data_IF_032861602724
#
_entry.id   IF_032861602724
#
_cell.length_a   1.000
_cell.length_b   1.000
_cell.length_c   1.000
_cell.angle_alpha   90.00
_cell.angle_beta   90.00
_cell.angle_gamma   90.00
#
_symmetry.space_group_name_H-M   'P 1'
#
loop_
_entity.id
_entity.type
_entity.pdbx_description
1 polymer ?
#
# COMPACT_ATOMS: atom_id res chain seq x y z
N UNK A 1 41.55 -32.65 40.65
CA UNK A 1 41.69 -31.30 39.76
C UNK A 1 41.59 -31.55 38.16
N UNK A 2 40.47 -31.32 37.75
CA UNK A 2 40.67 -31.25 36.20
C UNK A 2 41.88 -30.27 35.95
N UNK A 3 42.78 -30.78 34.88
CA UNK A 3 43.65 -29.38 34.50
C UNK A 3 42.84 -28.77 33.17
N UNK A 4 42.42 -27.36 34.18
CA UNK A 4 42.33 -26.45 32.79
C UNK A 4 42.52 -26.94 31.32
N UNK A 5 42.25 -27.10 30.07
CA UNK A 5 43.26 -26.83 29.04
C UNK A 5 43.28 -25.48 29.27
N UNK A 6 44.77 -25.21 28.72
CA UNK A 6 45.09 -23.40 28.08
C UNK A 6 44.57 -23.54 26.96
N UNK A 7 43.64 -22.50 26.90
CA UNK A 7 43.39 -22.01 25.28
C UNK A 7 44.71 -21.62 25.06
N UNK A 8 45.38 -21.75 24.31
CA UNK A 8 46.61 -21.16 23.74
C UNK A 8 46.12 -19.60 22.61
N UNK A 9 46.13 -18.76 23.55
CA UNK A 9 45.72 -17.70 22.79
C UNK A 9 46.40 -16.88 21.62
N UNK A 10 46.14 -18.00 20.41
CA UNK A 10 46.49 -17.96 19.09
C UNK A 10 45.69 -17.34 18.21
N UNK A 11 45.03 -16.08 19.01
CA UNK A 11 44.05 -15.41 17.82
C UNK A 11 45.12 -14.82 16.98
N UNK A 12 45.63 -15.26 15.82
CA UNK A 12 46.56 -14.41 14.58
C UNK A 12 46.20 -12.93 14.50
N UNK A 13 47.00 -12.34 13.92
CA UNK A 13 46.82 -11.07 13.89
C UNK A 13 45.96 -10.58 13.01
N UNK A 14 45.79 -11.73 11.72
CA UNK A 14 44.30 -11.35 11.14
C UNK A 14 42.84 -11.50 11.81
N UNK A 15 42.79 -12.36 13.02
CA UNK A 15 41.70 -12.20 13.77
C UNK A 15 40.99 -11.01 14.21
N UNK A 16 42.01 -9.83 14.67
CA UNK A 16 41.90 -9.03 15.84
C UNK A 16 41.31 -8.13 14.36
N UNK A 17 41.49 -8.41 13.09
CA UNK A 17 41.26 -7.11 12.09
C UNK A 17 39.94 -7.10 12.34
N UNK A 18 39.11 -5.28 12.46
CA UNK A 18 37.99 -5.47 11.55
C UNK A 18 37.57 -6.07 10.43
N UNK A 19 38.33 -6.25 9.72
CA UNK A 19 37.69 -7.49 8.48
C UNK A 19 38.95 -8.14 8.27
N UNK A 20 39.16 -9.75 8.47
CA UNK A 20 39.42 -10.48 8.64
C UNK A 20 40.31 -10.67 6.98
N UNK A 21 39.89 -10.41 5.77
CA UNK A 21 40.72 -10.65 4.62
C UNK A 21 41.36 -8.89 4.24
N UNK A 22 41.11 -7.87 5.03
CA UNK A 22 41.72 -7.03 4.41
C UNK A 22 43.07 -6.38 5.47
N UNK A 23 44.30 -7.39 5.49
CA UNK A 23 45.35 -7.18 5.97
C UNK A 23 46.26 -6.11 5.77
N UNK A 24 45.80 -5.00 4.68
CA UNK A 24 46.37 -3.86 4.49
C UNK A 24 45.72 -1.80 4.74
N UNK A 25 46.56 -1.15 4.92
CA UNK A 25 45.38 -0.02 5.10
C UNK A 25 45.29 0.52 3.42
N UNK A 26 44.00 -0.04 3.21
CA UNK A 26 43.50 0.91 1.82
C UNK A 26 42.48 1.95 1.76
N UNK A 27 42.84 3.10 3.28
CA UNK A 27 42.04 3.60 3.35
C UNK A 27 40.27 3.79 3.18
N UNK A 28 39.77 2.38 3.80
CA UNK A 28 38.30 1.90 3.83
C UNK A 28 37.75 2.42 5.43
N UNK A 29 36.52 3.60 5.35
CA UNK A 29 36.17 3.92 6.42
C UNK A 29 35.55 2.71 7.43
N UNK A 30 35.68 3.24 8.62
CA UNK A 30 34.38 2.49 9.69
C UNK A 30 33.66 1.45 9.34
N UNK A 31 32.51 2.22 8.89
CA UNK A 31 31.59 1.74 7.82
C UNK A 31 31.05 2.25 6.57
N UNK A 32 30.22 2.31 5.78
CA UNK A 32 30.16 3.17 4.76
C UNK A 32 31.28 2.72 3.83
N UNK A 33 30.68 3.71 3.09
CA UNK A 33 32.15 4.42 1.66
C UNK A 33 32.53 5.98 1.92
N UNK A 34 32.00 6.34 1.70
CA UNK A 34 32.03 7.92 2.13
C UNK A 34 31.41 8.68 3.78
N UNK A 35 32.37 9.39 4.06
CA UNK A 35 32.20 9.83 5.30
C UNK A 35 31.31 11.65 5.05
N UNK A 36 31.60 11.87 3.99
CA UNK A 36 30.56 13.26 3.60
C UNK A 36 29.46 12.67 2.63
N UNK A 37 28.56 13.66 2.42
CA UNK A 37 27.25 13.98 1.54
C UNK A 37 26.47 15.03 1.80
N UNK A 38 25.32 15.24 1.01
CA UNK A 38 24.52 16.22 1.14
C UNK A 38 23.81 16.43 2.79
N UNK A 39 23.81 17.29 3.45
CA UNK A 39 22.92 17.43 4.93
C UNK A 39 21.58 17.95 4.68
N UNK A 40 21.08 18.65 3.64
CA UNK A 40 20.10 19.41 3.21
C UNK A 40 19.10 18.13 2.83
N UNK A 41 18.64 17.38 3.74
CA UNK A 41 17.93 16.05 3.42
C UNK A 41 16.36 16.37 4.64
N UNK A 42 15.24 16.51 3.63
CA UNK A 42 13.69 16.35 4.67
C UNK A 42 13.94 15.01 5.79
N UNK A 43 13.89 16.05 7.32
CA UNK A 43 13.90 15.09 8.66
C UNK A 43 13.08 13.97 8.54
N UNK A 44 13.76 12.83 8.89
CA UNK A 44 12.67 11.50 9.03
C UNK A 44 12.00 11.31 10.55
N UNK A 45 11.43 10.57 10.79
CA UNK A 45 10.86 10.37 12.54
C UNK A 45 12.01 9.82 12.96
N UNK A 46 13.14 9.37 12.55
CA UNK A 46 14.27 8.80 13.22
C UNK A 46 15.21 9.77 13.49
N UNK A 47 15.30 11.27 12.55
CA UNK A 47 15.78 12.36 12.96
C UNK A 47 15.98 13.28 14.16
N UNK A 48 16.49 14.06 14.68
CA UNK A 48 16.18 15.05 15.86
C UNK A 48 16.36 14.98 17.05
N UNK A 49 16.10 15.53 17.85
CA UNK A 49 15.99 15.51 19.69
C UNK A 49 14.49 14.67 20.19
N UNK A 50 14.62 14.28 21.19
CA UNK A 50 13.79 13.52 22.19
C UNK A 50 12.47 14.12 21.81
N UNK A 51 12.28 15.67 21.76
CA UNK A 51 11.32 16.40 21.40
C UNK A 51 10.61 16.75 20.18
N UNK A 52 11.64 16.32 18.82
CA UNK A 52 11.07 16.70 17.23
C UNK A 52 10.01 15.48 17.08
N UNK A 53 8.85 15.77 17.14
CA UNK A 53 7.93 14.73 16.69
C UNK A 53 7.49 15.15 15.58
N UNK A 54 8.01 14.46 14.46
CA UNK A 54 6.99 14.66 13.03
C UNK A 54 5.75 13.27 12.89
N UNK A 55 5.49 12.71 13.09
CA UNK A 55 4.10 12.15 12.53
C UNK A 55 4.36 11.19 11.82
N UNK A 56 3.43 10.20 11.18
CA UNK A 56 3.55 9.74 9.92
C UNK A 56 2.09 9.76 9.17
N UNK A 57 1.00 10.57 9.18
CA UNK A 57 -0.16 10.51 9.22
C UNK A 57 -1.24 9.60 9.81
N UNK A 58 -0.95 8.44 10.37
CA UNK A 58 -1.61 7.56 10.95
C UNK A 58 -2.80 8.39 12.31
N UNK A 59 -2.72 9.04 13.30
CA UNK A 59 -2.84 9.22 14.12
C UNK A 59 -3.79 10.80 14.59
N UNK A 60 -5.03 10.89 13.36
CA UNK A 60 -6.13 12.03 13.55
C UNK A 60 -6.86 12.15 13.75
N UNK A 61 -7.37 10.88 14.80
CA UNK A 61 -8.90 10.05 14.97
C UNK A 61 -9.16 10.86 16.49
N UNK A 62 -8.43 11.33 17.30
CA UNK A 62 -9.26 11.78 18.49
C UNK A 62 -8.70 13.51 19.00
N UNK A 63 -8.19 13.61 20.11
CA UNK A 63 -7.31 14.62 20.97
C UNK A 63 -6.81 14.11 22.14
N UNK A 64 -5.82 15.28 22.59
CA UNK A 64 -5.26 14.84 23.39
C UNK A 64 -5.86 15.10 24.94
N UNK A 65 -5.51 14.82 26.35
CA UNK A 65 -5.87 15.10 27.32
C UNK A 65 -5.33 16.59 27.74
N UNK A 66 -5.33 17.02 28.58
CA UNK A 66 -4.75 18.14 29.57
C UNK A 66 -3.60 17.69 30.33
N UNK A 67 -3.56 16.44 31.07
CA UNK A 67 -2.41 15.35 30.98
C UNK A 67 -1.73 14.54 30.33
N UNK A 68 -1.44 14.87 29.14
CA UNK A 68 -1.02 13.87 28.47
C UNK A 68 -1.49 12.90 27.69
N UNK A 69 -2.70 12.31 28.24
CA UNK A 69 -3.29 11.26 27.33
C UNK A 69 -3.79 11.46 26.05
N UNK A 70 -4.48 10.19 25.63
CA UNK A 70 -5.25 10.46 24.29
C UNK A 70 -6.44 9.71 24.19
N UNK A 71 -7.89 10.52 24.23
CA UNK A 71 -9.12 10.40 23.91
C UNK A 71 -9.29 9.78 22.50
N UNK A 72 -9.70 8.21 22.22
CA UNK A 72 -10.32 8.35 21.16
C UNK A 72 -11.72 8.96 20.55
N UNK A 73 -12.25 9.59 19.89
CA UNK A 73 -13.05 9.69 19.23
C UNK A 73 -13.19 8.79 17.76
N UNK A 74 -13.94 7.62 18.52
CA UNK A 74 -14.69 6.27 17.81
C UNK A 74 -15.58 6.75 16.24
N UNK A 75 -16.02 7.97 16.04
CA UNK A 75 -17.01 8.30 15.28
C UNK A 75 -15.63 8.94 13.64
N UNK A 76 -14.46 8.74 14.21
CA UNK A 76 -13.27 9.40 13.32
C UNK A 76 -12.76 8.02 13.06
N UNK A 77 -12.75 6.76 13.82
CA UNK A 77 -12.02 5.57 13.37
C UNK A 77 -12.55 5.22 11.89
N UNK A 78 -11.23 5.37 11.19
CA UNK A 78 -11.48 4.40 9.87
C UNK A 78 -11.90 2.80 9.73
N UNK A 79 -13.31 2.36 9.43
CA UNK A 79 -13.81 1.13 9.25
C UNK A 79 -13.70 0.53 8.06
N UNK A 80 -12.96 -0.53 7.40
CA UNK A 80 -12.68 -1.32 5.79
C UNK A 80 -13.93 -2.20 5.94
N UNK A 81 -15.81 -1.80 5.67
CA UNK A 81 -16.49 -2.47 5.51
C UNK A 81 -16.13 -3.84 4.48
N UNK A 82 -16.19 -5.27 4.55
CA UNK A 82 -16.04 -5.76 3.77
C UNK A 82 -17.95 -6.24 3.27
N UNK A 83 -17.97 -6.52 2.38
CA UNK A 83 -19.35 -7.05 1.95
C UNK A 83 -19.61 -8.37 2.11
N UNK A 84 -21.20 -8.56 2.51
CA UNK A 84 -21.63 -9.89 2.93
C UNK A 84 -21.86 -10.74 1.78
N UNK A 85 -21.16 -12.27 1.51
CA UNK A 85 -21.61 -12.83 0.98
C UNK A 85 -20.26 -12.96 -0.33
N UNK A 86 -19.11 -12.27 0.10
CA UNK A 86 -17.61 -12.14 -0.81
C UNK A 86 -17.39 -13.91 -1.02
N UNK A 87 -17.60 -14.98 -0.42
CA UNK A 87 -16.54 -15.92 -0.31
C UNK A 87 -17.85 -16.68 -1.45
N UNK A 88 -19.14 -16.70 -1.53
CA UNK A 88 -20.07 -17.03 -2.77
C UNK A 88 -19.84 -16.12 -3.81
N UNK A 89 -19.53 -15.27 -4.00
CA UNK A 89 -19.28 -14.63 -5.39
C UNK A 89 -18.19 -15.66 -6.40
N UNK A 90 -18.73 -15.64 -7.71
CA UNK A 90 -17.96 -15.99 -8.65
C UNK A 90 -16.77 -15.04 -9.73
N UNK A 91 -17.12 -14.10 -8.94
CA UNK A 91 -16.01 -12.78 -9.58
C UNK A 91 -14.87 -12.91 -9.44
N UNK A 92 -14.42 -12.36 -10.13
CA UNK A 92 -12.42 -13.25 -9.90
C UNK A 92 -11.89 -11.57 -10.46
N UNK A 93 -10.23 -11.29 -9.82
CA UNK A 93 -10.00 -10.03 -10.38
C UNK A 93 -9.52 -10.14 -12.03
N UNK A 94 -9.70 -11.10 -12.41
CA UNK A 94 -9.45 -11.05 -13.88
C UNK A 94 -10.06 -11.39 -14.61
N UNK A 95 -10.44 -11.04 -15.79
CA UNK A 95 -10.93 -12.26 -16.80
C UNK A 95 -10.71 -13.07 -17.91
N UNK A 96 -11.03 -13.97 -18.41
CA UNK A 96 -10.47 -14.59 -19.54
C UNK A 96 -10.14 -14.12 -20.20
N UNK A 97 -8.26 -14.60 -21.30
CA UNK A 97 -8.53 -13.53 -21.94
C UNK A 97 -9.14 -14.00 -23.75
N UNK A 98 -9.93 -15.23 -23.49
CA UNK A 98 -10.34 -15.27 -24.73
C UNK A 98 -12.26 -14.44 -24.42
N UNK A 99 -12.50 -13.92 -23.59
CA UNK A 99 -14.17 -13.07 -23.49
C UNK A 99 -13.95 -11.61 -24.63
N UNK A 100 -14.67 -11.48 -25.10
CA UNK A 100 -14.46 -10.42 -26.26
C UNK A 100 -14.75 -9.21 -24.77
N UNK A 101 -14.00 -8.19 -26.06
CA UNK A 101 -14.18 -7.13 -24.96
C UNK A 101 -15.01 -6.02 -25.21
N UNK A 102 -16.37 -5.72 -24.93
CA UNK A 102 -17.56 -5.19 -24.98
C UNK A 102 -17.29 -3.71 -24.96
N UNK A 103 -17.83 -2.91 -25.38
CA UNK A 103 -17.92 -1.46 -25.61
C UNK A 103 -18.73 -0.86 -26.45
N UNK A 104 -19.91 0.07 -25.30
CA UNK A 104 -21.16 0.47 -25.32
C UNK A 104 -21.12 1.98 -26.50
N UNK A 105 -22.19 1.97 -27.08
CA UNK A 105 -22.50 3.03 -27.70
C UNK A 105 -23.43 3.82 -27.26
N UNK A 106 -23.09 5.29 -26.97
CA UNK A 106 -24.19 5.83 -27.14
C UNK A 106 -24.92 7.06 -27.47
N UNK A 107 -25.64 6.66 -28.61
CA UNK A 107 -26.00 7.22 -29.95
C UNK A 107 -27.56 8.11 -29.54
N UNK A 108 -27.56 9.13 -29.64
CA UNK A 108 -28.39 10.16 -28.81
C UNK A 108 -28.18 11.11 -27.26
N UNK A 109 -27.42 10.06 -26.98
CA UNK A 109 -27.18 10.92 -25.86
C UNK A 109 -26.08 11.87 -25.67
N UNK A 110 -26.36 13.14 -25.30
CA UNK A 110 -24.91 14.14 -25.45
C UNK A 110 -23.89 14.19 -24.38
N UNK A 111 -24.01 13.37 -23.10
CA UNK A 111 -23.56 13.00 -22.11
C UNK A 111 -23.38 11.33 -21.77
N UNK A 112 -23.46 10.78 -22.66
CA UNK A 112 -23.00 9.24 -23.11
C UNK A 112 -23.75 8.73 -21.60
N UNK A 113 -22.43 7.79 -21.16
CA UNK A 113 -23.16 6.99 -19.88
C UNK A 113 -23.89 7.48 -18.50
N UNK A 114 -23.39 8.78 -18.72
CA UNK A 114 -24.06 9.39 -17.44
C UNK A 114 -25.28 10.84 -17.87
N UNK A 115 -26.16 10.40 -18.80
CA UNK A 115 -26.78 11.25 -19.29
C UNK A 115 -28.41 10.69 -18.30
N UNK A 116 -28.63 11.98 -17.80
CA UNK A 116 -30.08 11.93 -16.92
C UNK A 116 -31.33 11.17 -18.27
N UNK A 117 -31.07 11.49 -19.23
CA UNK A 117 -32.67 10.99 -20.23
C UNK A 117 -32.24 9.80 -20.64
N UNK A 118 -31.09 8.82 -20.68
CA UNK A 118 -30.93 7.73 -20.56
C UNK A 118 -31.06 7.09 -19.66
N UNK A 119 -31.07 7.43 -18.45
CA UNK A 119 -31.09 6.54 -16.88
C UNK A 119 -32.72 7.01 -16.80
N UNK A 120 -33.45 7.18 -17.16
CA UNK A 120 -34.91 7.69 -17.42
C UNK A 120 -35.66 6.44 -18.24
N UNK A 121 -34.85 6.89 -19.55
CA UNK A 121 -35.59 5.28 -19.96
C UNK A 121 -35.17 4.37 -19.46
N UNK A 122 -34.03 4.14 -19.16
CA UNK A 122 -33.84 2.68 -18.11
C UNK A 122 -35.07 2.09 -16.89
N UNK A 123 -35.15 3.45 -16.57
CA UNK A 123 -35.84 3.03 -15.66
C UNK A 123 -37.30 2.69 -15.70
N UNK A 124 -37.53 3.65 -16.94
CA UNK A 124 -39.15 3.20 -17.74
C UNK A 124 -38.82 1.84 -18.34
N UNK A 125 -38.05 1.73 -18.81
CA UNK A 125 -37.84 -0.09 -19.49
C UNK A 125 -38.07 -1.26 -18.65
N UNK A 126 -37.42 -0.52 -17.17
CA UNK A 126 -37.35 -1.69 -16.13
C UNK A 126 -38.95 -1.34 -15.25
N UNK A 127 -39.34 -0.53 -15.37
CA UNK A 127 -40.85 -0.41 -14.79
C UNK A 127 -41.80 -1.45 -16.02
N UNK A 128 -41.60 -1.13 -17.15
CA UNK A 128 -42.27 -1.95 -18.16
C UNK A 128 -42.27 -3.41 -18.02
N UNK A 129 -40.75 -3.69 -18.26
CA UNK A 129 -40.12 -5.30 -18.55
C UNK A 129 -39.87 -5.88 -17.66
N UNK A 130 -39.45 -5.33 -16.63
CA UNK A 130 -38.39 -5.94 -15.29
C UNK A 130 -37.45 -6.13 -15.59
N UNK A 131 -36.46 -7.21 -15.06
CA UNK A 131 -35.09 -7.38 -14.82
C UNK A 131 -34.93 -8.32 -16.73
N UNK A 132 -34.47 -7.62 -17.45
CA UNK A 132 -34.56 -8.69 -18.98
C UNK A 132 -32.80 -8.30 -19.17
N UNK A 133 -32.33 -9.33 -19.56
CA UNK A 133 -31.00 -9.49 -19.80
C UNK A 133 -30.90 -9.92 -21.63
N UNK A 134 -29.75 -8.76 -21.89
CA UNK A 134 -29.47 -8.40 -23.35
C UNK A 134 -28.51 -9.56 -23.86
N UNK A 135 -28.66 -9.78 -24.90
CA UNK A 135 -27.41 -11.11 -25.48
C UNK A 135 -26.49 -10.43 -25.12
N UNK A 136 -25.21 -10.81 -25.41
CA UNK A 136 -24.17 -10.61 -25.44
C UNK A 136 -23.49 -10.40 -26.84
N UNK A 137 -23.11 -9.50 -27.76
CA UNK A 137 -23.44 -9.70 -28.94
C UNK A 137 -21.57 -9.35 -28.80
N UNK A 138 -21.08 -9.95 -29.71
CA UNK A 138 -19.32 -9.81 -30.02
C UNK A 138 -18.58 -8.49 -30.23
N UNK A 139 -19.44 -7.43 -31.04
CA UNK A 139 -18.80 -6.17 -31.27
C UNK A 139 -19.23 -5.13 -30.97
N UNK A 140 -20.54 -5.18 -29.71
CA UNK A 140 -21.15 -4.00 -29.76
C UNK A 140 -22.16 -4.29 -28.51
N UNK A 141 -22.55 -3.48 -27.50
CA UNK A 141 -23.66 -3.74 -26.82
C UNK A 141 -24.87 -2.16 -27.06
N UNK A 142 -25.48 -2.09 -27.83
CA UNK A 142 -26.44 -1.57 -27.92
C UNK A 142 -27.02 -0.93 -26.37
N UNK A 143 -27.07 0.21 -26.05
CA UNK A 143 -27.59 0.79 -24.80
C UNK A 143 -26.95 0.02 -23.89
N UNK A 144 -25.83 -0.20 -22.92
CA UNK A 144 -25.79 -0.76 -21.69
C UNK A 144 -26.41 0.58 -20.71
#
# INVERSE_FOLDING_TARGET
MRATQVTYFQETVSALLRRPWQTWRDGAPFYGTDRSGNKRLPMTTKSGNKNFYKGTRSSGIGKHTKQGGYLINYDRVRHFVAPAGLEQTNLKPYVSSNSPSIRHTFEGYTKGAVDPELYLEKVKEYVETGKVEYPMLPNWLERG
#
